data_IF_103366195906
#
_entry.id   IF_103366195906
#
_cell.length_a   1.000
_cell.length_b   1.000
_cell.length_c   1.000
_cell.angle_alpha   90.00
_cell.angle_beta   90.00
_cell.angle_gamma   90.00
#
_symmetry.space_group_name_H-M   'P 1'
#
loop_
_entity.id
_entity.type
_entity.pdbx_description
1 polymer ?
#
# COMPACT_ATOMS: atom_id res chain seq x y z
N UNK A 1 -11.19 -22.18 -35.81
CA UNK A 1 -11.64 -22.49 -34.00
C UNK A 1 -10.30 -22.51 -33.18
N UNK A 2 -9.10 -22.93 -33.66
CA UNK A 2 -7.41 -22.84 -32.41
C UNK A 2 -7.08 -21.31 -32.44
N UNK A 3 -7.04 -21.01 -33.15
CA UNK A 3 -6.20 -19.79 -33.32
C UNK A 3 -6.49 -18.95 -31.83
N UNK A 4 -7.71 -18.82 -31.44
CA UNK A 4 -8.14 -17.90 -30.62
C UNK A 4 -8.22 -18.64 -29.48
N UNK A 5 -8.10 -19.74 -29.37
CA UNK A 5 -7.93 -20.70 -28.32
C UNK A 5 -6.59 -20.53 -27.27
N UNK A 6 -5.68 -20.76 -28.49
CA UNK A 6 -4.51 -20.23 -28.04
C UNK A 6 -4.04 -19.30 -27.43
N UNK A 7 -4.34 -18.27 -28.02
CA UNK A 7 -4.35 -16.35 -27.59
C UNK A 7 -4.54 -16.36 -25.94
N UNK A 8 -6.09 -16.80 -26.07
CA UNK A 8 -6.52 -16.86 -24.61
C UNK A 8 -5.67 -17.46 -23.56
N UNK A 9 -5.42 -18.51 -23.86
CA UNK A 9 -4.44 -19.53 -23.26
C UNK A 9 -3.11 -18.71 -22.62
N UNK A 10 -2.33 -17.69 -23.57
CA UNK A 10 -1.36 -17.56 -23.61
C UNK A 10 -1.35 -15.95 -22.95
N UNK A 11 -2.75 -15.36 -22.71
CA UNK A 11 -3.19 -14.17 -22.06
C UNK A 11 -2.62 -14.46 -20.48
N UNK A 12 -4.08 -15.66 -20.49
CA UNK A 12 -4.05 -15.97 -18.51
C UNK A 12 -2.74 -16.89 -18.08
N UNK A 13 -1.87 -17.30 -18.41
CA UNK A 13 -0.40 -17.78 -18.32
C UNK A 13 0.09 -16.54 -18.28
N UNK A 14 0.35 -15.29 -19.06
CA UNK A 14 1.01 -14.79 -19.03
C UNK A 14 0.47 -13.61 -17.57
N UNK A 15 -0.89 -13.44 -17.05
CA UNK A 15 -1.27 -13.15 -16.00
C UNK A 15 -0.97 -13.64 -14.75
N UNK A 16 -0.97 -14.92 -15.11
CA UNK A 16 -0.69 -15.58 -14.04
C UNK A 16 0.62 -15.20 -13.41
N UNK A 17 1.83 -15.58 -14.36
CA UNK A 17 3.60 -15.14 -14.17
C UNK A 17 2.91 -14.06 -13.46
N UNK A 18 2.66 -13.12 -14.20
CA UNK A 18 3.02 -11.42 -13.62
C UNK A 18 2.20 -11.26 -12.04
N UNK A 19 1.05 -11.99 -12.09
CA UNK A 19 0.44 -11.82 -10.50
C UNK A 19 1.59 -13.01 -9.27
N UNK A 20 1.94 -13.77 -10.04
CA UNK A 20 2.47 -14.69 -9.06
C UNK A 20 3.95 -13.96 -9.39
N UNK A 21 4.95 -13.44 -10.13
CA UNK A 21 5.76 -12.50 -9.93
C UNK A 21 5.85 -11.61 -9.06
N UNK A 22 4.76 -10.50 -9.08
CA UNK A 22 4.50 -9.49 -7.83
C UNK A 22 3.95 -9.89 -6.52
N UNK A 23 3.69 -11.18 -6.36
CA UNK A 23 3.81 -11.45 -5.48
C UNK A 23 5.36 -11.99 -4.33
N UNK A 24 6.26 -12.60 -5.12
CA UNK A 24 7.07 -13.04 -5.01
C UNK A 24 8.22 -11.46 -4.54
N UNK A 25 8.00 -10.43 -5.28
CA UNK A 25 8.52 -9.16 -5.26
C UNK A 25 8.31 -8.65 -3.98
N UNK A 26 6.27 -8.68 -3.92
CA UNK A 26 6.10 -8.30 -1.92
C UNK A 26 7.06 -8.84 -1.04
N UNK A 27 6.85 -10.37 -0.85
CA UNK A 27 7.67 -11.08 -0.44
C UNK A 27 9.21 -10.60 -0.03
N UNK A 28 9.88 -10.62 -1.17
CA UNK A 28 11.04 -9.91 -1.09
C UNK A 28 11.40 -8.67 -0.23
N UNK A 29 10.57 -7.69 -0.70
CA UNK A 29 10.41 -6.30 -0.11
C UNK A 29 10.38 -6.49 1.14
N UNK A 30 9.32 -7.34 1.87
CA UNK A 30 8.99 -6.99 3.28
C UNK A 30 10.48 -7.90 3.79
N UNK A 31 10.93 -9.22 3.42
CA UNK A 31 12.13 -9.65 4.25
C UNK A 31 12.92 -8.49 3.66
N UNK A 32 13.40 -8.22 3.20
CA UNK A 32 14.67 -6.80 2.62
C UNK A 32 14.19 -5.95 4.09
N UNK A 33 13.23 -5.22 3.89
CA UNK A 33 13.17 -4.24 5.07
C UNK A 33 13.28 -5.22 6.54
N UNK A 34 12.98 -6.20 6.64
CA UNK A 34 12.94 -6.63 8.06
C UNK A 34 14.29 -6.96 8.40
N UNK A 35 15.15 -7.40 7.44
CA UNK A 35 16.45 -7.73 7.41
C UNK A 35 17.20 -6.47 7.93
N UNK A 36 16.85 -5.57 7.57
CA UNK A 36 17.52 -3.95 7.59
C UNK A 36 17.03 -3.75 8.64
N UNK A 37 15.95 -3.90 9.34
CA UNK A 37 15.61 -3.29 10.97
C UNK A 37 16.44 -4.25 12.15
N UNK A 38 16.46 -5.06 11.47
CA UNK A 38 17.33 -6.23 12.94
C UNK A 38 18.49 -5.94 12.76
N UNK A 39 18.97 -5.81 11.49
CA UNK A 39 20.87 -5.73 11.53
C UNK A 39 21.54 -4.06 11.75
N UNK A 40 20.45 -3.02 11.98
CA UNK A 40 20.45 -1.57 12.33
C UNK A 40 20.36 -1.44 13.78
N UNK A 41 19.86 -2.46 14.87
CA UNK A 41 19.54 -2.49 15.68
C UNK A 41 20.34 -2.98 16.98
N UNK A 42 21.79 -2.39 16.81
CA UNK A 42 22.70 -3.01 17.62
C UNK A 42 23.38 -1.77 17.54
N UNK A 43 23.11 -0.46 16.96
CA UNK A 43 23.78 1.12 17.36
C UNK A 43 22.92 2.02 18.30
N UNK A 44 21.99 2.13 18.78
CA UNK A 44 21.09 3.02 19.26
C UNK A 44 20.65 2.12 20.76
N UNK A 45 20.78 2.24 22.03
CA UNK A 45 20.25 1.73 23.17
C UNK A 45 19.76 3.56 23.55
N UNK A 46 19.34 4.42 22.67
CA UNK A 46 18.86 5.42 23.45
C UNK A 46 17.15 5.51 22.72
N UNK A 47 15.82 5.41 24.21
CA UNK A 47 14.91 5.38 24.18
C UNK A 47 14.13 5.57 22.93
N UNK A 48 13.97 3.77 22.22
CA UNK A 48 13.18 4.34 21.28
C UNK A 48 11.63 4.53 21.49
N UNK A 49 11.34 5.83 21.68
CA UNK A 49 9.99 6.38 22.06
C UNK A 49 9.05 5.85 20.34
N UNK A 50 8.27 4.54 20.56
CA UNK A 50 8.04 4.53 19.24
C UNK A 50 6.93 5.36 18.65
N UNK A 51 7.79 5.65 17.70
CA UNK A 51 7.02 7.09 16.47
C UNK A 51 6.07 6.13 15.70
N UNK A 52 4.51 6.19 16.18
CA UNK A 52 3.87 5.70 15.10
C UNK A 52 2.92 6.55 14.90
N UNK A 53 1.80 6.68 13.51
CA UNK A 53 0.85 6.76 13.31
C UNK A 53 -0.03 6.10 12.75
N UNK A 54 -1.63 6.50 13.10
CA UNK A 54 -2.37 5.90 12.23
C UNK A 54 -3.46 6.34 12.00
N UNK A 55 -4.23 6.05 11.29
CA UNK A 55 -5.78 7.02 10.58
C UNK A 55 -7.09 5.56 10.58
N UNK A 56 -8.28 6.62 10.88
CA UNK A 56 -9.41 5.88 11.39
C UNK A 56 -10.17 6.43 10.72
N UNK A 57 -10.68 5.92 9.20
CA UNK A 57 -11.25 6.28 8.19
C UNK A 57 -12.93 6.12 8.57
N UNK A 58 -13.62 7.35 8.92
CA UNK A 58 -14.89 7.20 9.83
C UNK A 58 -15.69 7.81 8.53
N UNK A 59 -16.33 7.49 7.44
CA UNK A 59 -17.00 7.86 6.17
C UNK A 59 -15.45 9.13 5.26
N UNK A 60 -15.92 10.27 4.54
CA UNK A 60 -15.50 11.21 4.11
C UNK A 60 -14.78 11.73 5.12
N UNK A 61 -14.63 11.72 6.54
CA UNK A 61 -13.78 12.82 7.36
C UNK A 61 -12.61 11.45 7.99
N UNK A 62 -11.19 11.82 8.07
CA UNK A 62 -10.71 10.66 7.97
C UNK A 62 -10.01 11.28 9.32
N UNK A 63 -9.58 10.48 10.58
CA UNK A 63 -9.76 10.77 11.69
C UNK A 63 -8.05 10.21 12.37
N UNK A 64 -7.03 10.76 12.44
CA UNK A 64 -5.53 10.78 12.49
C UNK A 64 -5.25 10.65 13.86
N UNK A 65 -4.48 10.01 14.39
CA UNK A 65 -3.93 9.37 15.18
C UNK A 65 -2.01 9.29 15.25
N UNK A 66 -1.44 9.49 15.97
CA UNK A 66 0.24 9.23 16.29
C UNK A 66 1.05 9.97 17.96
N UNK A 67 1.43 9.38 18.06
CA UNK A 67 2.57 9.48 18.84
C UNK A 67 3.78 10.67 18.52
N UNK A 68 3.93 10.94 17.37
CA UNK A 68 5.30 11.85 16.42
C UNK A 68 4.31 12.67 15.26
N UNK A 69 4.91 14.27 15.78
CA UNK A 69 4.08 14.81 14.66
C UNK A 69 4.82 14.84 13.27
N UNK A 70 6.17 14.09 13.01
CA UNK A 70 6.72 13.63 12.18
C UNK A 70 5.42 12.81 11.09
N UNK A 71 5.29 11.26 11.89
CA UNK A 71 4.43 10.59 11.22
C UNK A 71 2.99 10.92 11.14
N UNK A 72 2.69 11.63 11.69
CA UNK A 72 1.47 12.55 11.92
C UNK A 72 1.64 13.20 10.57
N UNK A 73 2.32 13.73 9.94
CA UNK A 73 2.13 14.60 8.89
C UNK A 73 2.28 13.87 7.47
N UNK A 74 3.01 12.58 8.20
CA UNK A 74 3.27 11.98 6.42
C UNK A 74 1.35 10.91 6.54
N UNK A 75 1.25 10.71 7.25
CA UNK A 75 -0.16 10.27 7.67
C UNK A 75 -1.40 10.94 7.23
N UNK A 76 -1.37 12.19 7.61
CA UNK A 76 -2.68 13.12 7.14
C UNK A 76 -2.28 13.49 5.81
N UNK A 77 -1.09 13.84 5.22
CA UNK A 77 -0.84 13.65 3.82
C UNK A 77 -1.70 12.40 2.92
N UNK A 78 -1.37 11.65 3.74
CA UNK A 78 -1.90 10.42 2.41
C UNK A 78 -3.15 9.93 2.81
N UNK A 79 -3.59 9.82 3.88
CA UNK A 79 -5.18 10.21 4.13
C UNK A 79 -6.39 11.09 3.52
N UNK A 80 -5.67 12.43 3.30
CA UNK A 80 -5.91 13.35 2.47
C UNK A 80 -6.39 12.89 0.94
N UNK A 81 -4.96 12.54 0.40
CA UNK A 81 -4.85 11.82 -0.59
C UNK A 81 -5.43 11.03 -0.97
N UNK A 82 -5.34 9.90 -0.34
CA UNK A 82 -6.57 8.36 -0.75
C UNK A 82 -7.87 9.21 -0.45
N UNK A 83 -8.51 10.01 0.39
CA UNK A 83 -9.81 10.63 0.14
C UNK A 83 -10.20 11.24 -0.98
N UNK A 84 -9.19 12.52 -1.38
CA UNK A 84 -9.63 13.31 -2.38
C UNK A 84 -9.63 11.60 -3.58
N UNK A 85 -8.52 11.16 -3.94
CA UNK A 85 -9.03 9.70 -4.90
C UNK A 85 -10.58 9.08 -4.56
N UNK A 86 -11.10 8.71 -3.30
CA UNK A 86 -11.70 7.78 -2.98
C UNK A 86 -13.43 8.74 -3.43
N UNK A 87 -13.52 10.07 -3.56
CA UNK A 87 -14.09 11.05 -3.58
C UNK A 87 -14.37 10.92 -5.19
N UNK A 88 -13.25 11.35 -5.66
CA UNK A 88 -13.55 11.46 -7.37
C UNK A 88 -14.13 9.86 -7.78
N UNK A 89 -13.60 8.47 -7.26
CA UNK A 89 -13.77 7.77 -7.90
C UNK A 89 -14.73 7.20 -7.28
N UNK A 90 -15.83 7.65 -6.24
CA UNK A 90 -17.25 7.07 -5.43
C UNK A 90 -18.29 8.02 -6.12
N UNK A 91 -17.93 9.39 -6.24
CA UNK A 91 -18.92 10.73 -6.78
C UNK A 91 -18.32 11.00 -8.24
N UNK A 92 -17.56 11.37 -9.26
CA UNK A 92 -17.43 11.49 -10.11
C UNK A 92 -17.97 10.99 -11.11
N UNK A 93 -17.16 9.40 -11.11
CA UNK A 93 -17.38 8.19 -11.61
C UNK A 93 -18.63 7.87 -11.71
N UNK A 94 -19.72 7.47 -11.13
CA UNK A 94 -21.20 7.28 -11.19
C UNK A 94 -21.87 8.78 -11.31
N UNK A 95 -21.52 9.92 -11.34
CA UNK A 95 -22.16 10.73 -12.11
C UNK A 95 -21.90 10.99 -13.42
N UNK A 96 -21.38 10.20 -14.00
CA UNK A 96 -21.14 10.18 -15.76
C UNK A 96 -21.46 8.98 -16.14
N UNK A 97 -22.31 8.23 -15.86
CA UNK A 97 -22.86 6.82 -16.42
C UNK A 97 -24.38 7.17 -15.98
#
# INVERSE_FOLDING_TARGET
>A
MSTHIIITMKIITLGFILVLAGVLLLIIGMLSMAYHTICRSEAEEGETTVRGGGVIMIGPIPIIFGTDVGALKVVMILALLLMIVAVILLFVLPLRV
#
